data_IF_535536559026
#
_entry.id   IF_535536559026
#
_cell.length_a   1.000
_cell.length_b   1.000
_cell.length_c   1.000
_cell.angle_alpha   90.00
_cell.angle_beta   90.00
_cell.angle_gamma   90.00
#
_symmetry.space_group_name_H-M   'P 1'
#
loop_
_entity.id
_entity.type
_entity.pdbx_description
1 polymer ?
#
# COMPACT_ATOMS: atom_id res chain seq x y z
N UNK A 1 25.86 49.09 -5.06
CA UNK A 1 25.63 49.18 -3.55
C UNK A 1 24.23 48.98 -2.86
N UNK A 2 24.79 48.71 -1.46
CA UNK A 2 23.60 48.07 -0.65
C UNK A 2 22.67 49.44 -0.13
N UNK A 3 21.75 49.22 0.09
CA UNK A 3 20.86 50.03 1.39
C UNK A 3 19.46 49.05 1.45
N UNK A 4 19.75 48.44 2.84
CA UNK A 4 18.83 47.56 3.44
C UNK A 4 17.28 48.77 4.00
N UNK A 5 16.22 48.78 3.57
CA UNK A 5 15.51 49.75 4.61
C UNK A 5 14.17 48.47 5.55
N UNK A 6 14.47 48.39 6.33
CA UNK A 6 13.40 47.52 7.48
C UNK A 6 12.29 48.62 7.72
N UNK A 7 11.22 48.27 7.38
CA UNK A 7 9.96 49.29 7.89
C UNK A 7 8.69 47.95 8.91
N UNK A 8 8.93 48.44 10.26
CA UNK A 8 8.08 47.50 11.39
C UNK A 8 6.56 47.89 10.85
N UNK A 9 5.66 47.46 11.17
CA UNK A 9 4.54 48.28 10.98
C UNK A 9 3.07 46.99 11.26
N UNK A 10 2.94 47.28 12.58
CA UNK A 10 1.54 46.62 13.03
C UNK A 10 0.37 45.42 13.05
N UNK A 11 0.46 45.05 14.10
CA UNK A 11 -0.49 43.82 14.63
C UNK A 11 -2.21 44.22 14.19
N UNK A 12 -2.60 43.12 13.65
CA UNK A 12 -4.00 43.24 13.04
C UNK A 12 -4.71 42.22 13.69
N UNK A 13 -4.76 41.91 14.80
CA UNK A 13 -5.57 41.06 15.85
C UNK A 13 -6.98 40.73 14.85
N UNK A 14 -7.32 40.16 13.85
CA UNK A 14 -8.90 39.70 13.83
C UNK A 14 -9.16 38.35 14.12
N UNK A 15 -9.55 38.49 15.45
CA UNK A 15 -10.40 37.47 16.17
C UNK A 15 -12.16 37.63 15.99
N UNK A 16 -11.90 37.05 14.70
CA UNK A 16 -13.22 36.42 14.41
C UNK A 16 -13.48 35.50 15.09
N UNK A 17 -14.55 35.29 15.76
CA UNK A 17 -15.01 34.15 16.34
C UNK A 17 -15.96 32.93 15.50
N UNK A 18 -15.58 32.14 14.96
CA UNK A 18 -16.03 30.64 14.33
C UNK A 18 -15.78 29.74 15.23
N UNK A 19 -16.81 29.53 15.89
CA UNK A 19 -17.28 27.82 16.40
C UNK A 19 -17.93 27.51 15.56
N UNK A 20 -16.79 26.39 15.23
CA UNK A 20 -17.20 24.89 15.50
C UNK A 20 -16.06 23.88 14.28
N UNK A 21 -15.73 22.91 15.26
CA UNK A 21 -14.98 22.40 14.30
C UNK A 21 -13.73 22.04 14.06
N UNK A 22 -12.74 21.36 14.69
CA UNK A 22 -12.20 20.99 14.58
C UNK A 22 -11.97 19.63 13.79
N UNK A 23 -11.83 19.69 12.29
CA UNK A 23 -11.83 18.18 11.48
C UNK A 23 -10.36 18.43 11.21
N UNK A 24 -9.55 17.50 11.43
CA UNK A 24 -8.29 17.33 11.01
C UNK A 24 -8.91 17.30 9.82
N UNK A 25 -7.77 17.72 8.25
CA UNK A 25 -8.02 17.11 7.20
C UNK A 25 -7.29 15.53 6.97
N UNK A 26 -8.29 14.73 7.49
CA UNK A 26 -8.12 13.31 6.85
C UNK A 26 -7.49 13.26 5.86
N UNK A 27 -6.34 13.28 5.75
CA UNK A 27 -5.47 13.12 4.29
C UNK A 27 -6.50 12.20 3.27
N UNK A 28 -6.76 12.33 2.04
CA UNK A 28 -7.63 11.95 1.35
C UNK A 28 -7.12 10.29 1.49
N UNK A 29 -7.46 9.70 1.98
CA UNK A 29 -7.42 7.99 2.01
C UNK A 29 -7.10 7.41 0.20
N UNK A 30 -5.63 6.95 -0.01
CA UNK A 30 -5.45 6.78 -1.40
C UNK A 30 -6.54 6.11 -2.11
N UNK A 31 -7.50 7.07 -3.20
CA UNK A 31 -8.35 6.33 -3.80
C UNK A 31 -7.89 5.18 -4.86
N UNK A 32 -8.16 4.03 -4.17
CA UNK A 32 -7.44 2.40 -4.77
C UNK A 32 -8.55 2.81 -5.89
N UNK A 33 -8.01 3.13 -6.80
CA UNK A 33 -8.54 3.02 -8.77
C UNK A 33 -9.11 1.45 -8.22
N UNK A 34 -9.98 1.20 -8.74
CA UNK A 34 -10.52 0.00 -8.91
C UNK A 34 -9.98 -0.59 -10.50
N UNK A 35 -8.69 -1.04 -10.10
CA UNK A 35 -7.81 -1.12 -11.80
C UNK A 35 -8.09 -2.65 -12.04
N UNK A 36 -8.90 -2.41 -12.90
CA UNK A 36 -9.46 -3.35 -13.92
C UNK A 36 -8.22 -4.44 -14.74
N UNK A 37 -8.09 -5.52 -13.92
CA UNK A 37 -6.88 -6.67 -13.98
C UNK A 37 -6.77 -6.88 -15.81
N UNK A 38 -5.98 -6.23 -16.11
CA UNK A 38 -5.36 -6.32 -17.45
C UNK A 38 -4.90 -7.56 -17.68
N UNK A 39 -5.11 -8.21 -17.90
CA UNK A 39 -4.75 -10.08 -18.04
C UNK A 39 -3.37 -10.33 -18.73
N UNK A 40 -2.26 -10.62 -17.79
CA UNK A 40 -0.97 -10.66 -18.24
C UNK A 40 -0.76 -11.69 -19.54
N UNK A 41 0.25 -11.20 -20.25
CA UNK A 41 1.06 -11.95 -20.96
C UNK A 41 1.73 -13.37 -20.45
N UNK A 42 1.18 -14.11 -21.17
CA UNK A 42 1.67 -15.79 -20.76
C UNK A 42 3.33 -15.79 -20.46
N UNK A 43 4.17 -15.17 -20.49
CA UNK A 43 5.56 -14.65 -20.43
C UNK A 43 5.62 -14.10 -18.80
N UNK A 44 4.85 -13.04 -18.66
CA UNK A 44 4.83 -12.64 -17.59
C UNK A 44 3.70 -13.39 -16.96
N UNK A 45 3.00 -14.36 -16.85
CA UNK A 45 2.61 -14.94 -16.09
C UNK A 45 3.48 -16.48 -15.45
N UNK A 46 4.17 -17.12 -16.44
CA UNK A 46 5.16 -17.69 -16.21
C UNK A 46 6.30 -17.30 -14.77
N UNK A 47 7.08 -16.04 -15.11
CA UNK A 47 7.87 -15.54 -14.25
C UNK A 47 7.00 -14.83 -12.80
N UNK A 48 5.83 -14.36 -13.21
CA UNK A 48 5.09 -14.13 -11.72
C UNK A 48 5.00 -15.70 -10.79
N UNK A 49 4.67 -16.56 -11.41
CA UNK A 49 4.63 -17.98 -11.06
C UNK A 49 6.19 -18.41 -10.28
N UNK A 50 7.20 -18.23 -10.93
CA UNK A 50 8.89 -18.59 -10.28
C UNK A 50 8.66 -17.25 -8.87
N UNK A 51 8.45 -16.57 -9.12
CA UNK A 51 8.59 -15.72 -8.13
C UNK A 51 7.55 -15.94 -7.20
N UNK A 52 6.38 -16.04 -7.19
CA UNK A 52 5.23 -16.46 -5.84
C UNK A 52 5.93 -18.00 -5.64
N UNK A 53 6.14 -18.79 -6.16
CA UNK A 53 6.95 -19.83 -5.37
C UNK A 53 7.85 -19.46 -4.92
N UNK A 54 9.18 -18.39 -4.63
CA UNK A 54 10.34 -18.30 -4.52
C UNK A 54 10.02 -17.77 -3.10
N UNK A 55 8.95 -16.87 -3.06
CA UNK A 55 7.96 -15.79 -1.82
C UNK A 55 7.78 -17.07 -1.10
N UNK A 56 6.96 -17.86 -1.46
CA UNK A 56 6.22 -18.94 -0.79
C UNK A 56 6.58 -19.86 0.14
N UNK A 57 8.18 -20.05 -0.66
CA UNK A 57 9.29 -21.04 0.05
C UNK A 57 9.71 -20.45 0.91
N UNK A 58 9.92 -18.82 1.50
CA UNK A 58 10.69 -18.06 1.80
C UNK A 58 10.08 -18.45 2.95
N UNK A 59 8.72 -18.13 3.12
CA UNK A 59 7.21 -17.98 4.37
C UNK A 59 7.59 -19.37 5.38
N UNK A 60 8.54 -20.58 5.13
CA UNK A 60 8.44 -21.98 5.72
C UNK A 60 9.58 -21.42 6.27
N UNK A 61 10.70 -20.90 6.20
CA UNK A 61 11.97 -20.56 6.84
C UNK A 61 11.98 -19.50 7.78
N UNK A 62 10.66 -18.59 7.68
CA UNK A 62 10.29 -17.61 8.89
C UNK A 62 9.59 -18.11 10.05
N UNK A 63 10.17 -17.49 11.26
CA UNK A 63 9.22 -18.44 12.33
C UNK A 63 7.90 -17.59 12.93
N UNK A 64 7.88 -15.92 12.10
CA UNK A 64 6.84 -15.13 12.80
C UNK A 64 5.59 -15.24 11.41
N UNK A 65 6.06 -16.13 10.32
CA UNK A 65 5.06 -15.91 9.43
C UNK A 65 3.96 -17.14 9.57
N UNK A 66 2.52 -16.46 9.82
CA UNK A 66 1.47 -16.94 10.32
C UNK A 66 0.74 -17.45 8.48
N UNK A 67 0.43 -18.66 8.22
CA UNK A 67 -0.16 -18.84 7.26
C UNK A 67 -1.64 -18.02 7.21
N UNK A 68 -2.18 -17.29 6.23
CA UNK A 68 -3.48 -16.88 5.84
C UNK A 68 -3.93 -17.76 5.59
N UNK A 69 -5.45 -17.93 6.39
CA UNK A 69 -6.04 -18.81 5.31
C UNK A 69 -7.00 -18.44 4.05
N UNK A 70 -6.67 -19.22 2.99
CA UNK A 70 -6.85 -18.72 1.73
C UNK A 70 -7.55 -20.56 1.19
N UNK A 71 -8.76 -20.48 1.83
CA UNK A 71 -9.63 -21.91 1.65
C UNK A 71 -10.36 -21.96 0.46
N UNK A 72 -11.26 -20.63 0.04
CA UNK A 72 -11.91 -20.90 -0.71
C UNK A 72 -11.27 -20.45 -2.28
N UNK A 73 -11.86 -20.76 -3.26
CA UNK A 73 -11.41 -20.56 -4.40
C UNK A 73 -11.40 -19.12 -4.85
N UNK A 74 -12.62 -18.44 -4.23
CA UNK A 74 -12.87 -16.75 -4.45
C UNK A 74 -11.49 -16.21 -3.55
N UNK A 75 -11.64 -16.34 -2.40
CA UNK A 75 -10.05 -15.97 -1.80
C UNK A 75 -8.88 -16.41 -2.31
N UNK A 76 -8.20 -17.49 -3.12
CA UNK A 76 -7.17 -17.82 -3.77
C UNK A 76 -6.77 -16.92 -4.67
N UNK A 77 -7.98 -16.77 -5.54
CA UNK A 77 -7.68 -15.52 -6.57
C UNK A 77 -7.52 -14.00 -6.60
N UNK A 78 -8.49 -13.78 -5.55
CA UNK A 78 -8.57 -12.46 -4.83
C UNK A 78 -6.81 -12.51 -4.92
N UNK A 79 -6.89 -12.79 -3.63
CA UNK A 79 -4.98 -13.29 -3.05
C UNK A 79 -3.88 -13.11 -4.53
N UNK A 80 -4.50 -13.96 -5.28
CA UNK A 80 -3.38 -14.07 -6.63
C UNK A 80 -3.61 -12.84 -7.15
N UNK A 81 -4.53 -12.09 -7.39
CA UNK A 81 -4.50 -10.83 -8.42
C UNK A 81 -3.73 -9.93 -7.40
N UNK A 82 -4.05 -9.63 -6.42
CA UNK A 82 -3.46 -8.87 -5.76
C UNK A 82 -1.88 -8.97 -5.80
N UNK A 83 -1.33 -9.91 -5.18
CA UNK A 83 -0.41 -10.12 -5.58
C UNK A 83 0.54 -9.86 -7.01
N UNK A 84 -0.28 -10.29 -8.04
CA UNK A 84 0.21 -10.19 -9.20
C UNK A 84 0.29 -8.66 -9.55
N UNK A 85 -0.73 -7.65 -8.86
CA UNK A 85 -0.85 -6.44 -9.14
C UNK A 85 0.28 -5.72 -8.43
N UNK A 86 0.90 -6.51 -7.45
CA UNK A 86 1.95 -5.74 -6.30
C UNK A 86 3.39 -6.12 -7.70
N UNK A 87 3.25 -7.77 -7.76
CA UNK A 87 4.85 -7.99 -8.93
C UNK A 87 4.90 -7.10 -10.09
N UNK A 88 3.34 -6.98 -10.68
CA UNK A 88 3.67 -5.93 -12.11
C UNK A 88 3.90 -4.32 -11.57
N UNK A 89 3.67 -3.92 -10.35
CA UNK A 89 3.87 -2.81 -10.39
C UNK A 89 2.92 -1.42 -10.27
N UNK A 90 1.07 -2.58 -10.96
CA UNK A 90 -0.13 -2.04 -10.75
C UNK A 90 -0.13 -1.30 -9.22
N UNK A 91 0.07 -1.80 -8.46
CA UNK A 91 -0.21 -1.37 -7.01
C UNK A 91 1.53 -1.09 -6.16
N UNK A 92 1.56 -0.06 -5.11
CA UNK A 92 2.51 -0.18 -4.56
C UNK A 92 2.25 -0.99 -3.13
N UNK A 93 4.07 -1.03 -2.23
CA UNK A 93 3.75 -1.76 -1.13
C UNK A 93 2.46 -1.70 -0.23
N UNK A 94 2.23 -0.04 -0.08
CA UNK A 94 1.34 0.16 0.99
C UNK A 94 -0.40 -0.25 0.44
N UNK A 95 -0.27 0.19 -0.54
CA UNK A 95 -2.06 -0.32 -1.28
C UNK A 95 -2.24 -1.71 -1.21
N UNK A 96 -1.06 -2.78 -1.69
CA UNK A 96 -0.94 -3.96 -0.96
C UNK A 96 -1.08 -4.53 0.39
N UNK A 97 -0.39 -3.86 1.24
CA UNK A 97 -0.50 -4.02 2.48
C UNK A 97 -2.38 -3.63 3.25
N UNK A 98 -2.74 -2.20 2.42
CA UNK A 98 -3.68 -1.79 2.92
C UNK A 98 -5.13 -2.94 2.65
N UNK A 99 -5.30 -3.10 1.11
CA UNK A 99 -5.80 -3.96 0.85
C UNK A 99 -6.52 -5.60 1.12
N UNK A 100 -4.88 -5.70 1.95
CA UNK A 100 -5.15 -7.14 2.51
C UNK A 100 -5.58 -7.18 3.67
N UNK A 101 -5.14 -5.86 4.59
CA UNK A 101 -5.49 -5.91 5.56
C UNK A 101 -7.47 -5.27 5.75
N UNK A 102 -7.86 -5.20 4.65
CA UNK A 102 -9.16 -4.82 5.02
C UNK A 102 -9.99 -6.14 4.72
N UNK A 103 -9.55 -7.37 4.46
CA UNK A 103 -9.74 -8.81 4.12
C UNK A 103 -9.05 -9.98 5.52
N UNK A 104 -7.89 -9.35 5.90
CA UNK A 104 -7.10 -9.88 6.82
C UNK A 104 -6.37 -9.07 7.95
N UNK A 105 -7.56 -8.16 8.68
CA UNK A 105 -6.40 -7.20 10.03
C UNK A 105 -5.73 -7.94 10.89
N UNK A 106 -5.22 -9.09 11.02
CA UNK A 106 -4.26 -8.78 11.77
C UNK A 106 -3.09 -9.46 11.13
N UNK A 107 -3.03 -9.41 9.78
CA UNK A 107 -2.05 -9.82 8.62
C UNK A 107 -0.71 -9.56 8.37
N UNK A 108 -0.56 -8.53 9.24
CA UNK A 108 0.14 -7.20 8.75
C UNK A 108 1.49 -7.51 8.36
N UNK A 109 2.15 -8.26 9.50
CA UNK A 109 3.24 -8.95 8.86
C UNK A 109 3.38 -9.90 7.77
N UNK A 110 2.98 -10.45 7.65
CA UNK A 110 2.80 -11.65 6.38
C UNK A 110 2.89 -10.88 4.81
N UNK A 111 1.42 -9.96 4.97
CA UNK A 111 1.76 -8.86 3.94
C UNK A 111 2.37 -7.95 3.49
N UNK A 112 2.93 -7.56 4.57
CA UNK A 112 4.49 -6.95 4.62
C UNK A 112 6.11 -7.52 4.29
N UNK A 113 5.75 -8.87 4.69
CA UNK A 113 6.90 -10.08 4.18
C UNK A 113 6.93 -10.38 2.65
N UNK A 114 5.69 -10.85 2.42
CA UNK A 114 5.28 -11.08 0.99
C UNK A 114 5.60 -9.69 -0.19
N UNK A 115 5.01 -8.88 0.71
CA UNK A 115 5.55 -7.37 -0.62
C UNK A 115 7.05 -7.27 -0.29
N UNK A 116 7.83 -7.48 0.29
CA UNK A 116 9.44 -7.27 0.55
C UNK A 116 9.74 -8.11 -0.25
N UNK A 117 9.15 -9.47 -0.23
CA UNK A 117 9.54 -11.20 -1.03
C UNK A 117 10.03 -10.41 -2.58
N UNK A 118 8.75 -9.69 -3.05
CA UNK A 118 8.86 -9.54 -4.39
C UNK A 118 9.68 -8.04 -4.92
N UNK A 119 9.90 -7.59 -3.73
CA UNK A 119 10.43 -5.99 -4.33
C UNK A 119 12.24 -6.66 -4.17
N UNK A 120 12.93 -7.83 -3.17
CA UNK A 120 14.15 -8.51 -3.51
C UNK A 120 14.28 -9.12 -4.97
N UNK A 121 13.33 -9.18 -6.13
CA UNK A 121 13.21 -10.12 -6.70
C UNK A 121 13.25 -9.51 -8.33
N UNK A 122 12.89 -7.87 -8.06
CA UNK A 122 13.32 -7.11 -9.02
C UNK A 122 14.37 -6.07 -9.58
#
# INVERSE_FOLDING_TARGET
MKLKIAAAGIIALALSGCTNSIVSPEAPAPVVQKTTYTQASPEKQERFHKDMIAVATSTKSDPNYHRMALDTPERKTWFRNLMFQLWDGQITKSQFVAEGLKAYPNHKYEFNFIADGYAKRK
#
